data_IF_321137119307
#
_entry.id   IF_321137119307
#
_cell.length_a   1.000
_cell.length_b   1.000
_cell.length_c   1.000
_cell.angle_alpha   90.00
_cell.angle_beta   90.00
_cell.angle_gamma   90.00
#
_symmetry.space_group_name_H-M   'P 1'
#
loop_
_entity.id
_entity.type
_entity.pdbx_description
1 polymer ?
#
# COMPACT_ATOMS: atom_id res chain seq x y z
N UNK A 1 -34.66 61.29 7.90
CA UNK A 1 -34.70 62.39 8.98
C UNK A 1 -34.25 61.47 9.63
N UNK A 2 -32.65 61.99 10.40
CA UNK A 2 -32.04 62.72 11.34
C UNK A 2 -32.61 61.63 12.38
N UNK A 3 -31.33 61.27 13.10
CA UNK A 3 -29.93 61.87 13.40
C UNK A 3 -29.65 60.32 14.77
N UNK A 4 -28.17 60.36 14.40
CA UNK A 4 -27.11 60.85 15.57
C UNK A 4 -27.31 60.94 16.55
N UNK A 5 -26.31 60.83 17.81
CA UNK A 5 -25.86 60.60 18.97
C UNK A 5 -26.46 59.43 19.77
N UNK A 6 -25.65 58.71 20.62
CA UNK A 6 -24.05 58.96 21.19
C UNK A 6 -24.00 58.31 22.90
N UNK A 7 -23.70 57.24 22.91
CA UNK A 7 -22.93 57.20 24.48
C UNK A 7 -22.22 56.17 24.98
N UNK A 8 -20.82 56.13 24.90
CA UNK A 8 -20.02 55.97 26.31
C UNK A 8 -20.22 54.60 26.74
N UNK A 9 -18.65 54.00 26.65
CA UNK A 9 -18.57 52.63 27.38
C UNK A 9 -18.31 52.43 28.60
N UNK A 10 -18.14 51.51 29.66
CA UNK A 10 -17.70 51.02 30.14
C UNK A 10 -16.96 49.57 30.10
N UNK A 11 -15.34 49.17 30.26
CA UNK A 11 -14.84 47.82 30.22
C UNK A 11 -14.92 47.29 31.66
N UNK A 12 -15.24 46.04 31.80
CA UNK A 12 -14.31 45.24 32.63
C UNK A 12 -14.04 43.93 31.80
N UNK A 13 -12.61 43.78 31.73
CA UNK A 13 -11.44 43.26 32.58
C UNK A 13 -12.14 42.27 32.42
N UNK A 14 -11.23 41.35 32.02
CA UNK A 14 -10.67 39.46 32.98
C UNK A 14 -11.43 38.66 33.32
N UNK A 15 -11.45 37.55 33.01
CA UNK A 15 -10.62 36.39 33.42
C UNK A 15 -11.00 35.06 32.40
N UNK A 16 -9.61 34.89 31.77
CA UNK A 16 -9.15 33.12 31.93
C UNK A 16 -9.96 31.92 32.16
N UNK A 17 -10.49 31.10 31.57
CA UNK A 17 -9.87 30.16 31.65
C UNK A 17 -10.75 29.15 30.94
N UNK A 18 -9.55 28.44 30.27
CA UNK A 18 -9.15 27.12 28.90
C UNK A 18 -9.90 27.62 27.78
N UNK A 19 -8.61 26.67 26.79
CA UNK A 19 -8.10 26.79 25.59
C UNK A 19 -9.01 25.54 24.94
N UNK A 20 -8.88 25.72 23.84
CA UNK A 20 -8.65 24.12 22.81
C UNK A 20 -7.83 25.03 21.28
N UNK A 21 -7.15 24.52 20.96
CA UNK A 21 -6.06 24.86 19.72
C UNK A 21 -6.76 24.70 18.47
N UNK A 22 -6.54 25.45 17.45
CA UNK A 22 -6.71 25.40 15.78
C UNK A 22 -5.88 24.27 15.89
N UNK A 23 -6.08 23.02 15.27
CA UNK A 23 -5.10 22.08 14.88
C UNK A 23 -4.80 21.91 13.08
N UNK A 24 -4.21 22.45 12.71
CA UNK A 24 -3.55 22.41 11.29
C UNK A 24 -3.56 20.15 11.72
N UNK A 25 -3.45 20.11 10.56
CA UNK A 25 -3.53 18.90 9.68
C UNK A 25 -4.43 17.99 9.04
N UNK A 26 -5.20 18.44 8.23
CA UNK A 26 -5.23 17.37 6.74
C UNK A 26 -3.96 17.73 6.49
N UNK A 27 -3.15 15.98 6.92
CA UNK A 27 -2.21 15.43 5.95
C UNK A 27 -2.41 15.43 4.73
N UNK A 28 -1.62 15.65 3.85
CA UNK A 28 -1.11 15.40 3.08
C UNK A 28 -1.40 13.50 2.77
N UNK A 29 -2.51 13.43 1.61
CA UNK A 29 -3.10 11.98 1.82
C UNK A 29 -2.12 11.68 0.91
N UNK A 30 -0.90 11.16 1.54
CA UNK A 30 -0.29 10.48 0.61
C UNK A 30 -0.75 9.23 -0.72
N UNK A 31 -1.01 9.75 -2.12
CA UNK A 31 -1.03 9.12 -3.07
C UNK A 31 0.08 8.60 -2.83
N UNK A 32 0.21 7.34 -2.60
CA UNK A 32 1.31 6.15 -2.69
C UNK A 32 1.29 6.03 -3.83
N UNK A 33 2.10 7.11 -4.82
CA UNK A 33 2.74 6.62 -6.47
C UNK A 33 2.64 5.53 -6.23
N UNK A 34 2.51 4.52 -7.39
CA UNK A 34 2.78 3.21 -7.69
C UNK A 34 4.36 3.67 -8.44
N UNK A 35 5.47 3.24 -7.22
CA UNK A 35 6.79 4.13 -7.99
C UNK A 35 7.68 2.46 -8.45
N UNK A 36 7.11 1.93 -7.95
CA UNK A 36 7.56 0.40 -8.54
C UNK A 36 6.75 -0.06 -9.85
N UNK A 37 7.36 -0.18 -11.29
CA UNK A 37 7.00 -1.02 -12.17
C UNK A 37 6.91 -2.31 -11.77
N UNK A 38 6.10 -3.00 -11.64
CA UNK A 38 6.08 -4.79 -10.80
C UNK A 38 4.78 -5.53 -12.16
N UNK A 39 5.27 -6.56 -12.51
CA UNK A 39 4.49 -7.52 -12.94
C UNK A 39 4.59 -9.08 -11.73
N UNK A 40 3.41 -9.66 -12.54
CA UNK A 40 3.11 -11.03 -11.56
C UNK A 40 3.41 -11.88 -12.87
N UNK A 41 4.12 -13.29 -12.65
CA UNK A 41 3.51 -14.35 -13.73
C UNK A 41 3.03 -15.18 -12.77
N UNK A 42 2.07 -16.20 -13.10
CA UNK A 42 1.14 -16.98 -12.88
C UNK A 42 1.28 -18.09 -13.80
N UNK A 43 1.41 -19.60 -13.47
CA UNK A 43 1.63 -20.64 -13.71
C UNK A 43 0.02 -20.90 -14.79
N UNK A 44 -0.01 -21.29 -15.83
CA UNK A 44 -1.59 -21.93 -16.33
C UNK A 44 -2.26 -22.59 -15.56
N UNK A 45 -2.08 -23.35 -14.63
CA UNK A 45 -2.70 -23.97 -13.69
C UNK A 45 -3.49 -23.07 -12.61
N UNK A 46 -2.25 -22.28 -12.21
CA UNK A 46 -2.95 -21.10 -11.22
C UNK A 46 -3.83 -20.24 -11.81
N UNK A 47 -3.62 -19.27 -13.10
CA UNK A 47 -4.43 -18.44 -13.34
C UNK A 47 -5.82 -18.82 -13.88
N UNK A 48 -5.70 -20.38 -13.84
CA UNK A 48 -7.45 -20.80 -13.78
C UNK A 48 -8.38 -20.63 -12.86
N UNK A 49 -7.72 -20.39 -11.32
CA UNK A 49 -8.48 -20.20 -9.97
C UNK A 49 -8.26 -19.17 -9.97
N UNK A 50 -6.68 -18.37 -9.60
CA UNK A 50 -6.16 -17.21 -8.60
C UNK A 50 -5.53 -16.53 -9.87
N UNK A 51 -6.39 -15.56 -9.73
CA UNK A 51 -6.55 -14.05 -10.51
C UNK A 51 -5.78 -12.67 -9.49
N UNK A 52 -4.76 -12.04 -9.80
CA UNK A 52 -4.18 -10.82 -8.94
C UNK A 52 -5.15 -9.76 -9.36
N UNK A 53 -5.82 -9.12 -8.20
CA UNK A 53 -6.69 -8.20 -8.41
C UNK A 53 -6.16 -7.21 -8.03
N UNK A 54 -4.87 -7.10 -7.41
CA UNK A 54 -4.46 -6.19 -6.98
C UNK A 54 -2.93 -6.09 -6.89
N UNK A 55 -2.31 -5.01 -7.98
CA UNK A 55 -0.63 -5.13 -7.41
C UNK A 55 -0.13 -4.01 -7.67
N UNK A 56 0.46 -3.19 -6.35
CA UNK A 56 1.43 -2.17 -6.55
C UNK A 56 2.86 -1.76 -5.71
N UNK A 57 3.44 -1.24 -5.80
CA UNK A 57 4.42 -0.93 -4.93
C UNK A 57 4.96 0.17 -4.57
N UNK A 58 5.64 0.72 -3.38
CA UNK A 58 5.99 1.86 -3.06
C UNK A 58 7.07 2.02 -2.52
N UNK A 59 8.18 3.08 -2.61
CA UNK A 59 8.91 3.28 -2.41
C UNK A 59 8.76 3.83 -0.81
N UNK A 60 9.29 3.57 0.48
CA UNK A 60 8.90 3.65 1.75
C UNK A 60 11.00 3.40 2.59
N UNK A 61 10.82 4.57 2.75
CA UNK A 61 12.44 4.45 4.03
C UNK A 61 13.76 3.54 2.42
N UNK A 62 13.31 4.46 1.27
CA UNK A 62 13.86 4.12 0.50
C UNK A 62 14.31 2.48 -0.06
N UNK A 63 13.34 1.70 0.53
CA UNK A 63 12.77 0.46 0.21
C UNK A 63 11.56 0.42 -0.46
N UNK A 64 11.83 -0.92 -1.73
CA UNK A 64 10.61 -1.03 -2.05
C UNK A 64 9.54 -1.40 -1.75
N UNK A 65 8.43 -0.99 -1.16
CA UNK A 65 7.20 -2.40 -0.52
C UNK A 65 5.80 -2.60 -1.86
N UNK A 66 6.14 -4.06 -1.68
CA UNK A 66 5.26 -4.69 -2.69
C UNK A 66 3.98 -5.20 -1.82
N UNK A 67 2.70 -4.69 -2.58
CA UNK A 67 1.52 -5.24 -1.94
C UNK A 67 0.50 -6.09 -3.41
N UNK A 68 0.49 -7.35 -2.85
CA UNK A 68 -0.34 -8.46 -3.92
C UNK A 68 -1.32 -8.95 -3.25
N UNK A 69 -2.28 -8.61 -4.03
CA UNK A 69 -4.17 -9.28 -3.70
C UNK A 69 -4.28 -10.29 -4.66
N UNK A 70 -4.35 -11.26 -4.22
CA UNK A 70 -4.20 -12.47 -5.07
C UNK A 70 -5.83 -13.36 -4.42
N UNK A 71 -6.53 -13.34 -5.73
CA UNK A 71 -7.92 -13.67 -5.30
C UNK A 71 -7.97 -14.73 -6.03
N UNK A 72 -9.13 -15.57 -5.62
CA UNK A 72 -9.69 -17.21 -5.42
C UNK A 72 -10.82 -16.98 -6.12
N UNK A 73 -10.95 -17.52 -7.46
CA UNK A 73 -12.41 -17.37 -7.82
C UNK A 73 -13.34 -18.56 -7.74
N UNK A 74 -12.27 -19.82 -7.26
CA UNK A 74 -12.78 -21.27 -7.16
C UNK A 74 -13.55 -21.05 -6.06
N UNK A 75 -14.68 -22.05 -5.36
CA UNK A 75 -14.91 -22.15 -3.81
C UNK A 75 -14.32 -23.05 -3.38
N UNK A 76 -13.01 -23.67 -3.65
CA UNK A 76 -12.56 -24.53 -3.24
C UNK A 76 -10.94 -23.72 -2.68
N UNK A 77 -10.34 -24.33 -1.60
CA UNK A 77 -8.84 -23.72 -0.95
C UNK A 77 -7.75 -24.18 -1.75
N UNK A 78 -6.85 -23.04 -2.56
CA UNK A 78 -5.86 -23.68 -3.15
C UNK A 78 -4.76 -23.42 -2.78
N UNK A 79 -3.67 -24.34 -2.36
CA UNK A 79 -2.45 -24.04 -1.69
C UNK A 79 -1.47 -23.19 -3.07
N UNK A 80 -0.89 -22.65 -2.93
CA UNK A 80 0.14 -22.04 -4.39
C UNK A 80 1.49 -21.91 -3.59
N UNK A 81 2.50 -21.83 -4.64
CA UNK A 81 3.62 -21.05 -3.96
C UNK A 81 3.98 -19.78 -4.69
N UNK A 82 4.83 -18.81 -3.96
CA UNK A 82 5.36 -18.33 -4.27
C UNK A 82 6.35 -17.23 -3.90
N UNK A 83 6.94 -16.49 -4.99
CA UNK A 83 8.15 -15.54 -4.82
C UNK A 83 8.50 -14.36 -5.21
N UNK A 84 9.51 -13.48 -4.64
CA UNK A 84 9.38 -12.15 -5.61
C UNK A 84 11.36 -12.18 -5.91
N UNK A 85 11.39 -11.73 -7.46
CA UNK A 85 12.80 -11.63 -7.75
C UNK A 85 13.11 -9.72 -7.75
N UNK A 86 13.57 -9.43 -7.12
CA UNK A 86 13.94 -7.99 -7.05
C UNK A 86 14.74 -7.58 -8.32
N UNK A 87 14.16 -6.58 -8.94
CA UNK A 87 15.38 -6.10 -10.05
C UNK A 87 15.77 -4.59 -9.72
N UNK A 88 16.51 -4.17 -10.55
CA UNK A 88 16.73 -2.70 -11.25
C UNK A 88 16.05 -2.19 -11.95
N UNK A 89 16.41 -0.94 -12.33
CA UNK A 89 15.75 -0.14 -13.09
C UNK A 89 15.83 -0.61 -14.92
N UNK A 90 17.06 -1.82 -14.97
CA UNK A 90 16.92 -2.26 -15.83
C UNK A 90 16.54 -3.52 -16.67
N UNK A 91 16.04 -3.84 -15.17
CA UNK A 91 15.11 -5.07 -15.76
C UNK A 91 16.12 -6.08 -14.32
N UNK A 92 16.81 -5.91 -14.12
CA UNK A 92 18.13 -7.03 -13.85
C UNK A 92 18.33 -7.23 -12.46
N UNK A 93 18.11 -8.46 -12.24
CA UNK A 93 18.36 -9.28 -10.58
C UNK A 93 19.33 -8.75 -9.54
N UNK A 94 18.59 -7.67 -8.90
CA UNK A 94 19.86 -7.55 -7.66
C UNK A 94 19.74 -8.15 -6.32
N UNK A 95 19.39 -8.83 -6.14
CA UNK A 95 19.24 -9.84 -5.12
C UNK A 95 19.01 -11.49 -5.81
N UNK A 96 20.04 -12.07 -4.29
CA UNK A 96 19.56 -13.42 -5.10
C UNK A 96 18.34 -14.47 -4.83
N UNK A 97 17.74 -15.23 -5.80
CA UNK A 97 16.81 -15.87 -5.66
C UNK A 97 15.66 -16.00 -3.94
N UNK A 98 14.97 -15.65 -4.24
CA UNK A 98 14.14 -15.88 -2.91
C UNK A 98 13.27 -17.42 -2.90
N UNK A 99 13.66 -18.30 -1.52
CA UNK A 99 12.98 -19.80 -1.67
C UNK A 99 11.45 -19.34 -2.16
N UNK A 100 11.10 -20.53 -2.51
CA UNK A 100 9.17 -20.33 -2.98
C UNK A 100 8.83 -20.79 -1.23
N UNK A 101 7.99 -19.64 -0.97
CA UNK A 101 7.20 -19.80 0.01
C UNK A 101 5.11 -20.14 -0.01
N UNK A 102 5.21 -20.94 0.79
CA UNK A 102 3.71 -21.48 0.47
C UNK A 102 2.71 -19.87 0.99
N UNK A 103 2.08 -20.37 0.51
CA UNK A 103 0.71 -20.09 0.88
C UNK A 103 -0.52 -20.03 0.54
N UNK A 104 -1.48 -20.13 1.63
CA UNK A 104 -2.96 -20.90 1.33
C UNK A 104 -3.76 -19.87 0.89
N UNK A 105 -5.05 -19.65 -0.28
CA UNK A 105 -5.80 -18.81 -1.00
C UNK A 105 -6.92 -19.66 -0.88
N UNK A 106 -8.16 -19.27 0.26
CA UNK A 106 -9.26 -19.81 0.56
C UNK A 106 -10.24 -19.54 -0.39
N UNK A 107 -10.95 -20.65 -0.50
CA UNK A 107 -12.26 -20.07 -1.55
C UNK A 107 -12.91 -18.65 -1.37
N UNK A 108 -13.27 -18.45 -2.57
CA UNK A 108 -13.83 -17.54 -3.39
C UNK A 108 -13.16 -16.13 -1.83
N UNK A 109 -12.01 -15.75 -1.33
CA UNK A 109 -11.06 -15.51 -0.55
C UNK A 109 -10.08 -14.23 -1.48
N UNK A 110 -9.55 -13.47 -0.93
CA UNK A 110 -8.60 -12.35 -1.29
C UNK A 110 -7.36 -12.87 0.15
N UNK A 111 -6.25 -13.18 -0.29
CA UNK A 111 -5.05 -13.24 0.11
C UNK A 111 -4.20 -12.06 -0.05
N UNK A 112 -3.66 -11.39 0.78
CA UNK A 112 -2.81 -10.30 0.50
C UNK A 112 -1.74 -10.32 1.15
N UNK A 113 -0.61 -10.52 0.33
CA UNK A 113 0.93 -10.48 0.40
C UNK A 113 1.30 -9.11 0.80
N UNK A 114 2.70 -8.70 1.54
CA UNK A 114 3.19 -7.47 2.34
C UNK A 114 4.29 -8.32 2.32
N UNK A 115 5.24 -6.87 1.20
CA UNK A 115 7.06 -7.51 1.40
C UNK A 115 7.98 -6.50 1.78
N UNK A 116 8.94 -6.25 1.47
CA UNK A 116 9.86 -5.11 1.28
C UNK A 116 11.15 -5.67 0.81
N UNK A 117 11.45 -4.65 -0.33
CA UNK A 117 13.31 -5.43 -0.89
C UNK A 117 13.89 -5.52 0.24
N UNK A 118 14.96 -6.62 -0.06
CA UNK A 118 16.16 -7.04 1.50
C UNK A 118 16.94 -6.07 0.61
N UNK A 119 17.04 -5.00 -0.53
CA UNK A 119 17.92 -4.16 -1.01
C UNK A 119 17.36 -2.88 -1.64
N UNK A 120 18.26 -1.76 -0.96
CA UNK A 120 17.72 -0.18 -1.68
C UNK A 120 18.20 -0.53 -3.01
N UNK A 121 18.90 -1.26 -3.65
CA UNK A 121 18.66 -1.46 -4.99
C UNK A 121 17.42 -1.74 -5.83
N UNK A 122 16.89 -2.20 -5.26
CA UNK A 122 15.60 -2.96 -6.05
C UNK A 122 14.55 -1.49 -6.29
N UNK A 123 14.31 -1.45 -7.46
CA UNK A 123 13.70 -0.26 -8.09
C UNK A 123 12.35 -0.91 -8.52
N UNK A 124 11.98 -2.18 -8.95
CA UNK A 124 11.17 -2.77 -9.96
C UNK A 124 11.12 -4.51 -9.27
N UNK A 125 10.15 -5.20 -9.40
CA UNK A 125 10.07 -6.61 -8.67
C UNK A 125 9.30 -7.65 -9.85
N UNK A 126 9.32 -8.36 -9.84
CA UNK A 126 8.49 -9.89 -9.94
C UNK A 126 8.42 -10.54 -9.15
N UNK A 127 6.62 -10.80 -9.45
CA UNK A 127 6.08 -12.05 -8.27
C UNK A 127 6.03 -12.99 -8.99
N UNK A 128 6.44 -14.31 -8.82
CA UNK A 128 6.24 -15.27 -9.74
C UNK A 128 5.31 -16.44 -8.61
N UNK A 129 4.07 -16.88 -9.14
CA UNK A 129 3.25 -17.52 -8.34
C UNK A 129 2.56 -18.81 -9.38
N UNK A 130 3.52 -20.35 -8.65
CA UNK A 130 3.29 -21.34 -9.31
C UNK A 130 2.05 -22.66 -8.08
N UNK A 131 1.51 -23.36 -8.77
CA UNK A 131 1.18 -24.42 -8.26
C UNK A 131 1.70 -25.71 -7.41
N UNK A 132 1.96 -26.43 -6.85
CA UNK A 132 2.26 -27.34 -6.13
C UNK A 132 2.78 -28.84 -7.16
N UNK A 133 1.84 -28.78 -8.29
CA UNK A 133 2.45 -29.80 -8.95
C UNK A 133 0.73 -30.01 -9.76
#
# INVERSE_FOLDING_TARGET
>A
MQGLFGAFRPIPLAACFLALAPMLASGANQASSSVGHGYATLTPDVSAAIGISDLRATRQDRLLRVQADLKNASAYTRQVYYRFEWLDHQGLAVWDDEPWKPLIVYGNSRQTISVSSPSFKATSFRLVVQSPN
#
